data_IF_829641813103
#
_entry.id   IF_829641813103
#
_cell.length_a   1.000
_cell.length_b   1.000
_cell.length_c   1.000
_cell.angle_alpha   90.00
_cell.angle_beta   90.00
_cell.angle_gamma   90.00
#
_symmetry.space_group_name_H-M   'P 1'
#
loop_
_entity.id
_entity.type
_entity.pdbx_description
1 polymer ?
#
# COMPACT_ATOMS: atom_id res chain seq x y z
N UNK A 1 -12.45 -8.84 6.18
CA UNK A 1 -11.92 -9.76 5.58
C UNK A 1 -10.17 -9.75 5.41
N UNK A 2 -9.87 -8.53 4.56
CA UNK A 2 -8.89 -8.20 4.11
C UNK A 2 -7.49 -8.33 5.34
N UNK A 3 -8.55 -7.61 5.83
CA UNK A 3 -7.43 -7.53 7.66
C UNK A 3 -6.45 -8.41 8.43
N UNK A 4 -8.39 -9.29 8.07
CA UNK A 4 -7.84 -10.91 8.78
C UNK A 4 -7.08 -11.65 8.37
N UNK A 5 -6.97 -11.66 6.95
CA UNK A 5 -6.34 -12.72 6.29
C UNK A 5 -4.93 -11.95 5.95
N UNK A 6 -4.66 -10.99 6.31
CA UNK A 6 -3.46 -10.06 6.29
C UNK A 6 -2.58 -10.22 7.76
N UNK A 7 -3.15 -10.53 8.87
CA UNK A 7 -2.78 -10.54 9.93
C UNK A 7 -2.82 -12.24 9.90
N UNK A 8 -3.35 -13.22 9.06
CA UNK A 8 -3.83 -14.91 8.95
C UNK A 8 -2.42 -15.15 8.24
N UNK A 9 -1.63 -14.21 7.79
CA UNK A 9 -0.26 -14.74 6.46
C UNK A 9 0.37 -14.40 7.80
N UNK A 10 0.55 -13.51 8.60
CA UNK A 10 2.31 -13.25 9.32
C UNK A 10 2.23 -14.88 10.07
N UNK A 11 1.13 -15.51 10.27
CA UNK A 11 1.12 -16.89 11.00
C UNK A 11 1.27 -18.08 10.01
N UNK A 12 1.16 -18.41 8.91
CA UNK A 12 1.33 -18.70 8.17
C UNK A 12 -0.28 -19.67 7.72
N UNK A 13 -1.18 -18.44 8.46
CA UNK A 13 -2.46 -19.27 8.53
C UNK A 13 -3.39 -18.25 7.73
N UNK A 14 -3.74 -17.75 6.63
CA UNK A 14 -4.20 -17.37 6.39
C UNK A 14 -5.72 -17.41 5.96
N UNK A 15 -6.33 -18.78 6.02
CA UNK A 15 -7.66 -19.59 5.92
C UNK A 15 -8.54 -18.92 7.34
N UNK A 16 -7.64 -19.02 8.67
CA UNK A 16 -7.91 -19.12 9.54
C UNK A 16 -8.18 -17.27 10.43
N UNK A 17 -7.02 -16.79 9.86
CA UNK A 17 -6.89 -15.14 10.19
C UNK A 17 -8.39 -14.52 9.08
N UNK A 18 -8.64 -14.99 7.60
CA UNK A 18 -9.69 -14.69 6.91
C UNK A 18 -11.34 -14.94 8.09
N UNK A 19 -11.39 -15.94 8.67
CA UNK A 19 -12.43 -16.33 9.03
C UNK A 19 -12.54 -15.77 10.48
N UNK A 20 -11.79 -15.21 10.53
CA UNK A 20 -11.72 -14.18 12.56
C UNK A 20 -11.79 -12.67 11.66
N UNK A 21 -11.32 -12.69 11.02
CA UNK A 21 -11.88 -10.81 9.69
C UNK A 21 -13.00 -11.10 9.11
N UNK A 22 -14.21 -12.71 9.38
CA UNK A 22 -15.04 -12.52 9.10
C UNK A 22 -16.53 -12.36 10.25
N UNK A 23 -15.68 -12.74 11.04
CA UNK A 23 -16.38 -12.83 12.07
C UNK A 23 -16.40 -11.72 13.12
N UNK A 24 -15.87 -11.07 13.50
CA UNK A 24 -15.17 -9.30 13.78
C UNK A 24 -16.17 -8.75 12.94
N UNK A 25 -15.65 -8.63 11.66
CA UNK A 25 -16.62 -8.13 10.81
C UNK A 25 -18.44 -7.97 11.12
N UNK A 26 -18.88 -9.08 10.97
CA UNK A 26 -19.94 -9.73 10.99
C UNK A 26 -20.53 -9.14 12.54
N UNK A 27 -19.73 -9.18 13.78
CA UNK A 27 -20.19 -8.40 15.22
C UNK A 27 -20.43 -6.80 15.22
N UNK A 28 -19.05 -6.19 14.20
CA UNK A 28 -19.42 -4.65 13.79
C UNK A 28 -20.57 -4.53 13.11
N UNK A 29 -20.63 -5.02 12.34
CA UNK A 29 -21.78 -4.27 11.39
C UNK A 29 -23.55 -4.80 12.11
N UNK A 30 -23.47 -5.61 12.80
CA UNK A 30 -24.34 -6.13 13.85
C UNK A 30 -24.55 -4.66 14.94
N UNK A 31 -23.44 -4.70 15.35
CA UNK A 31 -23.21 -3.14 16.53
C UNK A 31 -23.22 -1.98 15.92
N UNK A 32 -23.24 -1.54 14.76
CA UNK A 32 -23.45 -0.34 13.71
C UNK A 32 -24.89 -0.52 13.77
N UNK A 33 -25.55 -1.50 13.14
CA UNK A 33 -27.03 -1.41 12.93
C UNK A 33 -27.52 -1.32 14.35
N UNK A 34 -27.32 -1.84 15.55
CA UNK A 34 -28.37 -1.92 16.43
C UNK A 34 -27.92 -0.02 16.83
N UNK A 35 -26.95 0.24 16.71
CA UNK A 35 -26.63 1.83 17.40
C UNK A 35 -27.36 2.79 16.10
N UNK A 36 -28.18 2.51 15.21
CA UNK A 36 -28.88 3.05 14.37
C UNK A 36 -28.23 4.17 13.71
N UNK A 37 -27.13 3.95 13.53
CA UNK A 37 -25.82 4.39 12.87
C UNK A 37 -26.52 4.43 10.86
N UNK A 38 -27.15 5.56 10.26
CA UNK A 38 -27.51 5.01 8.91
C UNK A 38 -25.98 5.27 8.35
N UNK A 39 -25.65 3.94 7.80
CA UNK A 39 -24.03 3.92 7.38
C UNK A 39 -24.36 5.07 5.82
N UNK A 40 -24.33 6.21 6.36
CA UNK A 40 -24.04 7.14 5.42
C UNK A 40 -22.90 6.47 4.41
N UNK A 41 -22.90 6.27 2.99
CA UNK A 41 -21.81 5.72 2.21
C UNK A 41 -21.12 6.88 2.59
N UNK A 42 -20.23 5.98 2.88
CA UNK A 42 -18.93 6.62 3.54
C UNK A 42 -18.10 6.68 2.39
N UNK A 43 -18.15 7.82 1.42
CA UNK A 43 -17.53 8.30 0.51
C UNK A 43 -16.32 8.77 1.27
N UNK A 44 -15.50 7.57 1.47
CA UNK A 44 -13.72 7.48 1.78
C UNK A 44 -13.91 8.00 0.54
N UNK A 45 -13.58 9.59 0.10
CA UNK A 45 -12.33 10.08 -0.30
C UNK A 45 -11.40 9.48 -0.13
N UNK A 46 -10.38 8.54 -0.72
CA UNK A 46 -9.79 8.00 -0.27
C UNK A 46 -8.79 8.70 -0.56
N UNK A 47 -8.41 8.93 0.20
CA UNK A 47 -7.65 10.90 0.33
C UNK A 47 -6.31 11.14 -0.48
N UNK A 48 -6.48 11.66 -1.42
CA UNK A 48 -5.74 11.05 -2.35
C UNK A 48 -4.05 11.48 -1.80
N UNK A 49 -3.73 11.63 -0.64
CA UNK A 49 -2.57 11.65 0.18
C UNK A 49 -1.94 9.95 0.10
N UNK A 50 -3.20 9.26 -0.14
CA UNK A 50 -2.94 7.62 0.50
C UNK A 50 -2.42 7.10 -0.81
N UNK A 51 -2.76 7.09 -1.84
CA UNK A 51 -2.62 6.77 -3.23
C UNK A 51 -1.15 7.53 -3.39
N UNK A 52 -0.69 9.11 -3.41
CA UNK A 52 0.25 9.62 -3.37
C UNK A 52 1.26 8.93 -2.63
N UNK A 53 1.38 9.06 -1.48
CA UNK A 53 1.86 8.27 0.31
C UNK A 53 2.39 6.42 -0.45
N UNK A 54 1.72 5.84 -0.94
CA UNK A 54 1.84 4.34 -1.55
C UNK A 54 2.99 4.48 -2.76
N UNK A 55 2.73 5.81 -3.56
CA UNK A 55 3.45 5.86 -4.76
C UNK A 55 4.97 6.42 -4.04
N UNK A 56 4.98 7.06 -3.55
CA UNK A 56 6.70 7.34 -2.50
C UNK A 56 7.01 6.54 -2.41
N UNK A 57 6.23 5.79 -1.42
CA UNK A 57 6.64 4.71 -0.88
C UNK A 57 7.33 3.52 -1.37
N UNK A 58 6.39 3.10 -2.42
CA UNK A 58 6.81 2.32 -3.87
C UNK A 58 8.42 3.18 -4.51
N UNK A 59 8.34 4.28 -4.72
CA UNK A 59 9.94 4.77 -6.05
C UNK A 59 10.85 4.59 -4.86
N UNK A 60 10.68 5.29 -2.94
CA UNK A 60 11.89 5.05 -2.21
C UNK A 60 12.71 3.37 -2.44
N UNK A 61 11.51 2.31 -2.63
CA UNK A 61 11.58 0.75 -2.10
C UNK A 61 12.49 0.57 -3.55
N UNK A 62 11.51 0.97 -4.88
CA UNK A 62 12.45 0.62 -5.72
C UNK A 62 14.15 1.12 -5.71
N UNK A 63 14.08 2.38 -5.24
CA UNK A 63 15.70 2.93 -5.24
C UNK A 63 16.83 2.28 -4.19
N UNK A 64 15.56 2.09 -3.26
CA UNK A 64 16.74 1.17 -2.27
C UNK A 64 17.33 -0.44 -2.65
N UNK A 65 16.44 -0.60 -3.65
CA UNK A 65 16.64 -2.09 -4.29
C UNK A 65 17.68 -1.89 -5.07
N UNK A 66 17.38 -0.78 -5.89
CA UNK A 66 18.51 -0.39 -6.94
C UNK A 66 20.05 -0.12 -6.73
N UNK A 67 20.05 0.82 -5.47
CA UNK A 67 21.17 0.75 -4.67
C UNK A 67 21.59 -0.67 -3.84
N UNK A 68 20.89 -1.33 -3.62
CA UNK A 68 21.90 -3.07 -2.55
C UNK A 68 22.11 -3.19 -3.87
N UNK A 69 21.67 -3.27 -5.11
CA UNK A 69 22.21 -4.17 -6.19
C UNK A 69 23.02 -3.39 -7.30
N UNK A 70 23.40 -1.91 -7.08
CA UNK A 70 24.68 -1.53 -7.37
C UNK A 70 26.00 -1.93 -6.20
N UNK A 71 25.47 -1.71 -4.91
CA UNK A 71 26.67 -1.95 -3.67
C UNK A 71 27.22 -3.23 -3.92
N UNK A 72 26.17 -4.18 -4.75
CA UNK A 72 26.68 -6.37 -4.25
C UNK A 72 26.06 -6.41 -5.95
N UNK A 73 27.21 -6.10 -6.27
CA UNK A 73 26.99 -6.29 -8.38
C UNK A 73 26.88 -7.84 -8.64
N UNK A 74 27.19 -8.96 -7.21
CA UNK A 74 27.46 -10.10 -7.65
C UNK A 74 26.27 -11.31 -7.72
N UNK A 75 25.31 -9.95 -6.77
CA UNK A 75 23.84 -10.87 -6.99
C UNK A 75 22.58 -10.75 -8.37
N UNK A 76 23.41 -9.75 -9.12
CA UNK A 76 22.72 -9.47 -10.71
C UNK A 76 23.51 -8.92 -11.35
N UNK A 77 24.36 -9.38 -12.31
CA UNK A 77 24.90 -9.47 -13.43
C UNK A 77 24.12 -8.22 -13.88
N UNK A 78 24.71 -6.67 -14.50
CA UNK A 78 25.65 -5.69 -13.90
C UNK A 78 25.20 -4.78 -13.96
N UNK A 79 24.74 -3.27 -13.21
CA UNK A 79 24.62 -2.13 -13.21
C UNK A 79 23.65 -1.24 -14.58
N UNK A 80 23.53 -2.25 -15.38
CA UNK A 80 22.31 -1.63 -16.54
C UNK A 80 20.58 -2.31 -15.87
N UNK A 81 20.38 -3.38 -14.96
CA UNK A 81 19.24 -3.27 -14.16
C UNK A 81 19.02 -2.38 -13.34
N UNK A 82 20.20 -2.54 -12.16
CA UNK A 82 20.48 -1.07 -11.40
C UNK A 82 20.02 0.12 -11.67
N UNK A 83 20.44 0.84 -12.75
CA UNK A 83 20.37 1.68 -13.43
C UNK A 83 18.59 2.74 -14.17
N UNK A 84 18.17 1.08 -14.99
CA UNK A 84 16.99 1.37 -14.83
C UNK A 84 16.19 1.22 -13.64
N UNK A 85 16.77 0.42 -12.94
CA UNK A 85 15.73 0.60 -11.53
C UNK A 85 15.24 1.64 -10.90
N UNK A 86 16.73 2.41 -10.84
CA UNK A 86 16.83 4.13 -10.19
C UNK A 86 15.81 4.63 -11.00
N UNK A 87 16.46 4.83 -12.34
CA UNK A 87 15.60 5.28 -13.06
C UNK A 87 13.77 5.66 -12.83
N UNK A 88 13.80 4.40 -12.89
CA UNK A 88 11.85 3.87 -12.58
C UNK A 88 11.29 4.57 -11.62
N UNK A 89 12.22 4.11 -10.28
CA UNK A 89 12.30 4.49 -8.43
C UNK A 89 12.09 6.01 -8.58
N UNK A 90 12.86 6.96 -9.09
CA UNK A 90 12.93 8.08 -9.80
C UNK A 90 12.21 9.06 -10.44
N UNK A 91 11.40 7.96 -11.77
CA UNK A 91 10.44 8.37 -12.37
C UNK A 91 8.72 8.54 -11.26
N UNK A 92 8.75 7.71 -10.81
CA UNK A 92 7.38 7.12 -10.08
C UNK A 92 7.32 7.96 -8.61
N UNK A 93 8.81 8.37 -7.82
CA UNK A 93 8.70 9.14 -7.12
C UNK A 93 8.18 10.75 -7.21
N UNK A 94 8.82 11.06 -8.53
CA UNK A 94 8.64 12.88 -9.24
C UNK A 94 7.14 12.68 -9.50
N UNK A 95 6.49 11.42 -10.47
CA UNK A 95 5.41 11.47 -10.20
C UNK A 95 4.48 11.42 -9.07
N UNK A 96 4.44 10.43 -7.68
CA UNK A 96 4.22 10.72 -6.77
C UNK A 96 4.14 12.07 -5.99
N UNK A 97 5.03 13.24 -6.36
CA UNK A 97 5.74 13.86 -5.67
C UNK A 97 4.74 15.19 -6.10
N UNK A 98 4.45 15.26 -7.68
CA UNK A 98 3.63 16.25 -8.57
C UNK A 98 2.67 15.84 -8.27
N UNK A 99 1.98 14.77 -8.12
CA UNK A 99 0.76 14.08 -7.83
C UNK A 99 -0.13 14.95 -6.14
N UNK A 100 0.86 15.16 -5.36
CA UNK A 100 0.59 15.64 -4.08
C UNK A 100 0.58 17.16 -3.99
N UNK A 101 1.61 17.75 -4.94
CA UNK A 101 1.74 19.33 -5.28
C UNK A 101 0.90 19.51 -5.90
N UNK A 102 -0.23 19.08 -6.89
CA UNK A 102 -1.14 19.68 -7.55
C UNK A 102 -2.38 19.83 -6.22
N UNK A 103 -2.40 21.21 -5.96
CA UNK A 103 -3.33 21.78 -5.28
C UNK A 103 -4.78 21.18 -6.15
N UNK A 104 -5.52 21.08 -5.29
CA UNK A 104 -7.13 20.87 -6.06
C UNK A 104 -7.68 21.93 -7.12
N UNK A 105 -7.43 22.24 -8.27
CA UNK A 105 -8.23 23.10 -9.05
C UNK A 105 -9.46 22.34 -8.81
N UNK A 106 -10.73 23.24 -8.26
CA UNK A 106 -11.84 22.75 -7.39
C UNK A 106 -12.74 22.55 -8.65
#
# INVERSE_FOLDING_TARGET
MFIGAGIGLIFDRPDVGGAIGMGVGFLLMGLIKARGVEAQPITIDLPRTLSSALMVMLGVLVIAIGGVILLKPEWLYPYVVAMAAMALGAFILTAGLLSLARKPSG
#
